data_IF_458951645768
#
_entry.id   IF_458951645768
#
_cell.length_a   1.000
_cell.length_b   1.000
_cell.length_c   1.000
_cell.angle_alpha   90.00
_cell.angle_beta   90.00
_cell.angle_gamma   90.00
#
_symmetry.space_group_name_H-M   'P 1'
#
loop_
_entity.id
_entity.type
_entity.pdbx_description
1 polymer ?
#
# COMPACT_ATOMS: atom_id res chain seq x y z
N UNK A 1 -4.73 -20.36 -27.77
CA UNK A 1 -4.31 -19.42 -27.10
C UNK A 1 -4.78 -17.98 -26.58
N UNK A 2 -5.55 -17.68 -26.13
CA UNK A 2 -6.58 -16.29 -25.50
C UNK A 2 -5.58 -14.97 -25.34
N UNK A 3 -5.64 -14.25 -26.12
CA UNK A 3 -5.52 -13.35 -26.05
C UNK A 3 -5.48 -12.31 -25.10
N UNK A 4 -4.82 -12.16 -24.22
CA UNK A 4 -4.48 -11.04 -22.66
C UNK A 4 -5.27 -9.85 -23.25
N UNK A 5 -6.45 -9.74 -23.68
CA UNK A 5 -7.19 -8.49 -24.05
C UNK A 5 -6.32 -7.31 -22.59
N UNK A 6 -5.64 -6.74 -22.84
CA UNK A 6 -4.72 -5.46 -21.86
C UNK A 6 -5.76 -4.22 -22.10
N UNK A 7 -6.50 -4.10 -20.88
CA UNK A 7 -7.56 -3.34 -20.55
C UNK A 7 -7.04 -1.79 -20.14
N UNK A 8 -6.36 -1.76 -21.79
CA UNK A 8 -6.20 -0.08 -21.82
C UNK A 8 -6.94 0.84 -20.49
N UNK A 9 -6.85 1.81 -19.18
CA UNK A 9 -7.03 2.65 -18.74
C UNK A 9 -7.69 3.36 -19.41
N UNK A 10 -8.87 3.48 -19.09
CA UNK A 10 -10.27 4.03 -19.48
C UNK A 10 -9.46 5.80 -20.00
N UNK A 11 -9.16 6.06 -19.03
CA UNK A 11 -8.17 6.92 -19.35
C UNK A 11 -6.32 7.43 -19.65
N UNK A 12 -6.29 6.47 -20.32
CA UNK A 12 -4.78 6.80 -20.68
C UNK A 12 -4.61 7.52 -21.98
N UNK A 13 -5.20 7.31 -22.94
CA UNK A 13 -5.29 8.64 -23.61
C UNK A 13 -5.17 10.01 -23.57
N UNK A 14 -5.81 10.16 -22.32
CA UNK A 14 -6.88 11.79 -21.85
C UNK A 14 -5.62 11.68 -20.95
N UNK A 15 -5.23 10.92 -20.30
CA UNK A 15 -3.99 11.62 -19.83
C UNK A 15 -2.14 11.24 -20.67
N UNK A 16 -2.17 11.17 -21.47
CA UNK A 16 -1.02 11.34 -22.54
C UNK A 16 -1.52 12.98 -23.38
N UNK A 17 -2.72 13.11 -23.52
CA UNK A 17 -2.97 14.28 -24.22
C UNK A 17 -3.05 15.65 -23.38
N UNK A 18 -3.36 15.45 -21.84
CA UNK A 18 -3.28 16.27 -21.03
C UNK A 18 -1.97 16.36 -20.52
N UNK A 19 -1.27 15.60 -19.60
CA UNK A 19 0.04 15.83 -19.01
C UNK A 19 1.23 16.01 -20.55
N UNK A 20 1.12 15.36 -21.47
CA UNK A 20 2.47 15.64 -22.74
C UNK A 20 3.75 15.51 -21.74
N UNK A 21 3.73 14.01 -21.46
CA UNK A 21 5.19 13.86 -20.86
C UNK A 21 6.12 13.62 -21.79
N UNK A 22 7.70 14.47 -21.77
CA UNK A 22 8.43 14.16 -22.32
C UNK A 22 8.89 12.67 -22.70
N UNK A 23 10.24 12.74 -22.92
CA UNK A 23 11.13 11.47 -23.43
C UNK A 23 11.23 10.24 -21.98
N UNK A 24 11.46 11.56 -20.68
CA UNK A 24 11.33 10.83 -19.20
C UNK A 24 10.39 10.23 -18.48
N UNK A 25 9.19 10.59 -19.62
CA UNK A 25 8.18 10.45 -18.85
C UNK A 25 7.44 11.16 -17.79
N UNK A 26 8.33 12.61 -17.78
CA UNK A 26 8.34 13.84 -16.99
C UNK A 26 7.22 14.91 -17.45
N UNK A 27 5.74 15.19 -17.12
CA UNK A 27 4.90 16.57 -17.50
C UNK A 27 5.72 17.95 -16.95
N UNK A 28 4.48 19.05 -17.30
CA UNK A 28 4.86 20.21 -16.44
C UNK A 28 3.42 19.69 -15.36
N UNK A 29 3.43 20.83 -14.28
CA UNK A 29 2.36 20.56 -13.70
C UNK A 29 1.11 21.13 -14.20
N UNK A 30 -0.12 20.33 -14.02
CA UNK A 30 -1.60 20.55 -14.50
C UNK A 30 -2.08 20.42 -12.83
N UNK A 31 -2.51 22.01 -13.26
CA UNK A 31 -3.64 22.22 -11.63
C UNK A 31 -5.02 21.11 -11.64
N UNK A 32 -5.71 21.12 -10.63
CA UNK A 32 -6.50 20.30 -10.49
C UNK A 32 -7.83 20.56 -11.15
N UNK A 33 -7.93 21.88 -10.46
CA UNK A 33 -8.99 22.71 -11.60
C UNK A 33 -9.26 22.13 -12.83
N UNK A 34 -8.39 22.05 -13.44
CA UNK A 34 -8.22 21.82 -15.33
C UNK A 34 -8.45 20.02 -15.46
N UNK A 35 -6.89 19.76 -14.47
CA UNK A 35 -7.68 17.77 -14.77
C UNK A 35 -9.52 17.77 -14.11
N UNK A 36 -10.11 18.10 -13.24
CA UNK A 36 -11.87 18.23 -13.22
C UNK A 36 -12.49 19.23 -14.63
N UNK A 37 -12.36 19.77 -15.38
CA UNK A 37 -12.25 20.56 -16.50
C UNK A 37 -12.61 19.53 -17.48
N UNK A 38 -11.54 18.64 -17.67
CA UNK A 38 -10.83 17.66 -18.62
C UNK A 38 -11.78 16.81 -18.55
N UNK A 39 -12.73 16.13 -17.24
CA UNK A 39 -13.66 15.01 -16.75
C UNK A 39 -12.95 13.99 -15.93
N UNK A 40 -11.30 14.49 -15.65
CA UNK A 40 -10.90 13.81 -14.79
C UNK A 40 -11.54 13.42 -13.38
N UNK A 41 -12.30 12.19 -13.12
CA UNK A 41 -13.03 11.79 -11.78
C UNK A 41 -11.55 12.93 -10.05
N UNK A 42 -12.03 13.54 -9.79
CA UNK A 42 -11.74 13.93 -8.49
C UNK A 42 -12.72 14.35 -7.52
N UNK A 43 -12.01 13.74 -6.54
CA UNK A 43 -13.15 14.25 -5.23
C UNK A 43 -13.26 15.41 -4.48
N UNK A 44 -14.00 16.32 -3.84
CA UNK A 44 -13.88 16.97 -2.80
C UNK A 44 -12.55 16.88 -2.09
N UNK A 45 -12.16 15.98 -1.45
CA UNK A 45 -11.27 15.73 -0.41
C UNK A 45 -9.95 15.34 -1.18
N UNK A 46 -9.79 15.58 -2.12
CA UNK A 46 -8.50 15.64 -3.10
C UNK A 46 -7.81 13.95 -2.63
N UNK A 47 -8.91 13.16 -2.84
CA UNK A 47 -8.63 11.85 -2.67
C UNK A 47 -8.76 11.43 -4.08
N UNK A 48 -7.60 11.35 -5.14
CA UNK A 48 -7.69 10.57 -5.84
C UNK A 48 -7.92 9.36 -5.71
N UNK A 49 -8.84 8.65 -4.88
CA UNK A 49 -8.84 7.17 -4.13
C UNK A 49 -9.38 6.34 -5.50
N UNK A 50 -10.22 7.22 -6.25
CA UNK A 50 -10.87 6.14 -7.52
C UNK A 50 -9.97 6.99 -8.84
N UNK A 51 -9.07 7.87 -9.04
CA UNK A 51 -8.81 9.13 -10.02
C UNK A 51 -8.35 8.01 -11.02
N UNK A 52 -8.24 8.02 -12.39
CA UNK A 52 -7.34 7.74 -13.60
C UNK A 52 -5.84 7.58 -13.36
N UNK A 53 -5.52 8.33 -12.68
CA UNK A 53 -3.90 8.61 -12.69
C UNK A 53 -3.54 7.82 -11.52
N UNK A 54 -4.20 6.93 -10.52
CA UNK A 54 -3.96 5.98 -9.59
C UNK A 54 -3.93 4.47 -10.67
N UNK A 55 -4.87 4.10 -11.26
CA UNK A 55 -5.05 3.29 -12.13
C UNK A 55 -4.19 3.33 -13.12
N UNK A 56 -3.38 4.12 -13.92
CA UNK A 56 -2.12 4.48 -14.44
C UNK A 56 -1.23 3.84 -14.42
N UNK A 57 -0.56 2.45 -15.12
CA UNK A 57 0.56 1.91 -14.64
C UNK A 57 1.98 2.48 -15.51
N UNK A 58 1.76 3.39 -16.65
CA UNK A 58 3.18 3.69 -17.03
C UNK A 58 3.80 5.00 -16.59
N UNK A 59 3.07 5.77 -15.16
CA UNK A 59 3.97 6.59 -15.15
C UNK A 59 3.43 7.10 -13.25
N UNK A 60 4.96 7.22 -12.83
CA UNK A 60 4.95 7.96 -11.58
C UNK A 60 4.47 9.26 -11.30
N UNK A 61 3.61 9.53 -10.32
CA UNK A 61 2.46 10.63 -10.13
C UNK A 61 3.83 11.68 -8.75
N UNK A 62 3.73 13.07 -9.10
CA UNK A 62 4.20 13.65 -8.13
C UNK A 62 2.96 14.63 -8.09
N UNK A 63 2.95 15.05 -6.75
CA UNK A 63 1.42 15.70 -6.19
C UNK A 63 2.39 17.25 -5.68
N UNK A 64 1.56 18.55 -5.85
CA UNK A 64 1.85 19.43 -5.02
C UNK A 64 0.81 19.79 -4.02
N UNK A 65 1.12 20.26 -3.02
CA UNK A 65 0.16 20.35 -2.00
C UNK A 65 0.07 21.71 -0.99
N UNK A 66 -1.36 22.13 -1.02
CA UNK A 66 -0.98 23.46 0.13
C UNK A 66 -0.42 22.94 1.53
N UNK A 67 0.28 23.83 1.89
CA UNK A 67 0.98 23.36 3.02
C UNK A 67 0.14 24.25 4.57
N UNK A 68 -1.20 24.87 3.99
CA UNK A 68 -1.55 25.80 5.10
C UNK A 68 -2.82 25.37 5.82
N UNK A 69 -2.79 23.96 6.13
CA UNK A 69 -4.14 23.97 7.47
C UNK A 69 -3.95 22.13 7.92
N UNK A 70 -4.32 21.93 8.90
CA UNK A 70 -5.20 20.87 8.92
C UNK A 70 -5.95 19.66 7.78
N UNK A 71 -6.06 20.33 6.88
CA UNK A 71 -6.60 19.24 5.63
C UNK A 71 -5.66 19.90 4.45
N UNK A 72 -4.63 18.96 4.54
CA UNK A 72 -3.16 18.93 3.17
C UNK A 72 -4.24 18.79 1.35
N UNK A 73 -4.25 20.17 0.88
CA UNK A 73 -4.79 19.85 -0.48
C UNK A 73 -4.20 19.79 -1.79
N UNK A 74 -4.58 18.66 -2.84
CA UNK A 74 -3.47 19.08 -3.87
C UNK A 74 -4.24 20.07 -4.97
N UNK A 75 -2.87 20.83 -4.72
CA UNK A 75 -3.14 21.72 -6.11
C UNK A 75 -2.69 21.63 -7.34
N UNK A 76 -1.76 20.82 -7.26
CA UNK A 76 -1.71 20.37 -8.97
C UNK A 76 -0.95 19.07 -8.89
N UNK A 77 -0.92 18.56 -10.48
CA UNK A 77 0.07 17.14 -10.19
C UNK A 77 0.53 16.96 -12.20
N UNK A 78 1.31 16.27 -11.79
CA UNK A 78 2.33 15.97 -12.66
C UNK A 78 3.07 14.44 -13.32
N UNK A 79 3.15 13.88 -14.20
CA UNK A 79 4.05 12.61 -14.25
C UNK A 79 5.28 13.08 -13.93
N UNK A 80 6.08 12.01 -13.37
CA UNK A 80 7.60 12.33 -12.61
C UNK A 80 7.78 10.81 -13.56
N UNK A 81 7.94 10.43 -14.35
CA UNK A 81 8.96 9.95 -14.71
C UNK A 81 8.20 8.52 -15.42
N UNK A 82 8.66 7.49 -15.71
CA UNK A 82 8.12 6.29 -16.35
C UNK A 82 8.51 5.35 -14.73
N UNK A 83 7.17 4.67 -14.61
CA UNK A 83 7.04 3.54 -13.52
C UNK A 83 8.80 2.87 -14.04
N UNK A 84 9.24 2.55 -13.11
CA UNK A 84 10.29 1.24 -12.98
C UNK A 84 10.01 -0.42 -13.02
N UNK A 85 8.44 -0.45 -12.07
CA UNK A 85 8.30 -1.55 -11.66
C UNK A 85 6.74 -1.09 -11.92
N UNK A 86 6.38 -2.62 -13.07
CA UNK A 86 4.66 -2.80 -12.78
C UNK A 86 4.08 -2.76 -11.74
N UNK A 87 3.28 -1.52 -11.43
CA UNK A 87 2.55 -1.74 -10.06
C UNK A 87 2.01 -3.40 -9.94
N UNK A 88 2.47 -3.91 -9.19
CA UNK A 88 2.30 -5.38 -8.81
C UNK A 88 1.20 -4.86 -8.05
N UNK A 89 0.05 -5.85 -8.73
CA UNK A 89 -1.05 -5.40 -7.42
C UNK A 89 -1.19 -6.30 -6.62
N UNK A 90 -1.24 -5.46 -5.58
CA UNK A 90 -0.44 -5.80 -4.37
C UNK A 90 -2.03 -6.92 -4.18
N UNK A 91 -2.77 -7.33 -4.61
CA UNK A 91 -3.77 -7.79 -4.37
C UNK A 91 -3.58 -9.44 -3.73
N UNK A 92 -3.86 -9.58 -2.45
CA UNK A 92 -3.55 -10.79 -1.87
C UNK A 92 -4.97 -11.78 -2.19
N UNK A 93 -4.62 -13.10 -2.56
CA UNK A 93 -4.96 -14.11 -3.84
C UNK A 93 -6.03 -14.43 -2.93
N UNK A 94 -7.34 -14.49 -3.74
CA UNK A 94 -8.76 -14.49 -2.87
C UNK A 94 -8.83 -15.83 -2.29
N UNK A 95 -8.09 -17.07 -2.13
CA UNK A 95 -7.56 -18.36 -1.63
C UNK A 95 -7.65 -18.30 -0.11
N UNK A 96 -6.16 -17.23 -0.37
CA UNK A 96 -5.73 -16.94 1.15
C UNK A 96 -6.35 -16.05 1.66
N UNK A 97 -7.85 -14.83 1.03
CA UNK A 97 -8.23 -14.14 2.02
C UNK A 97 -9.46 -15.02 2.46
N UNK A 98 -10.03 -15.95 1.83
CA UNK A 98 -10.98 -16.86 2.13
C UNK A 98 -10.92 -17.80 3.54
N UNK A 99 -9.37 -18.44 3.20
CA UNK A 99 -8.74 -19.90 3.97
C UNK A 99 -8.59 -18.38 5.79
N UNK A 100 -7.72 -17.20 5.81
CA UNK A 100 -8.17 -16.47 6.69
C UNK A 100 -8.94 -16.02 7.65
N UNK A 101 -10.23 -15.37 6.33
CA UNK A 101 -11.16 -14.97 7.06
C UNK A 101 -12.02 -15.91 7.48
N UNK A 102 -12.42 -16.91 7.32
CA UNK A 102 -12.77 -18.24 7.62
C UNK A 102 -12.23 -19.14 8.99
N UNK A 103 -11.45 -18.87 9.43
CA UNK A 103 -10.30 -19.10 10.78
C UNK A 103 -10.69 -18.46 11.59
N UNK A 104 -11.42 -17.56 11.60
CA UNK A 104 -12.28 -15.93 12.76
C UNK A 104 -11.79 -15.68 13.64
N UNK A 105 -10.16 -15.84 13.90
CA UNK A 105 -9.86 -15.39 15.04
C UNK A 105 -8.65 -14.39 14.60
N UNK A 106 -8.60 -13.18 15.09
CA UNK A 106 -7.45 -12.34 15.32
C UNK A 106 -5.85 -12.72 15.77
N UNK A 107 -4.96 -12.75 15.21
CA UNK A 107 -3.42 -13.66 14.86
C UNK A 107 -2.85 -12.01 16.74
N UNK A 108 -3.42 -10.95 16.90
CA UNK A 108 -2.82 -10.50 17.83
C UNK A 108 -3.45 -11.08 19.14
N UNK A 109 -4.89 -10.32 19.45
CA UNK A 109 -5.88 -10.95 20.54
C UNK A 109 -6.34 -12.45 20.83
N UNK A 110 -6.10 -13.16 19.77
CA UNK A 110 -6.77 -14.08 19.77
C UNK A 110 -7.89 -14.46 19.87
N UNK A 111 -8.57 -13.45 19.92
CA UNK A 111 -10.16 -13.51 20.18
C UNK A 111 -11.40 -13.60 18.57
N UNK A 112 -12.13 -14.25 18.92
CA UNK A 112 -13.05 -14.48 17.78
C UNK A 112 -13.20 -12.88 17.02
N UNK A 113 -13.54 -12.76 15.49
CA UNK A 113 -13.82 -11.54 14.97
C UNK A 113 -14.78 -11.62 14.26
N UNK A 114 -15.85 -10.44 14.45
CA UNK A 114 -17.22 -10.23 13.46
C UNK A 114 -16.85 -10.44 11.93
N UNK A 115 -17.27 -10.76 11.65
CA UNK A 115 -17.08 -11.06 9.58
C UNK A 115 -16.72 -9.41 9.17
N UNK A 116 -17.62 -8.32 9.56
CA UNK A 116 -17.88 -7.06 9.10
C UNK A 116 -16.48 -6.41 9.43
N UNK A 117 -15.48 -7.13 10.21
CA UNK A 117 -14.73 -6.82 11.02
C UNK A 117 -12.87 -7.11 10.56
N UNK A 118 -13.27 -8.63 10.00
CA UNK A 118 -12.27 -9.26 9.70
C UNK A 118 -11.53 -8.51 8.51
N UNK A 119 -10.32 -7.98 8.64
CA UNK A 119 -9.37 -7.75 7.58
C UNK A 119 -7.77 -8.69 7.55
N UNK A 120 -7.81 -8.98 6.22
CA UNK A 120 -6.03 -9.66 5.73
C UNK A 120 -5.73 -8.57 5.52
N UNK A 121 -4.28 -8.91 6.26
CA UNK A 121 -3.30 -7.79 6.33
C UNK A 121 -2.07 -8.49 5.35
N UNK A 122 -1.14 -8.08 5.32
CA UNK A 122 0.26 -8.26 5.19
C UNK A 122 0.97 -8.57 6.87
N UNK A 123 1.89 -9.74 7.44
CA UNK A 123 2.44 -9.62 8.39
C UNK A 123 3.48 -8.85 8.14
N UNK A 124 4.21 -8.62 7.35
CA UNK A 124 5.49 -7.58 7.24
C UNK A 124 5.02 -6.32 6.75
N UNK A 125 5.41 -5.05 7.13
CA UNK A 125 5.12 -3.88 7.59
C UNK A 125 5.52 -3.37 6.32
N UNK A 126 7.03 -3.61 6.34
CA UNK A 126 7.71 -2.93 5.60
C UNK A 126 7.80 -4.19 3.83
N UNK A 127 6.85 -4.29 3.35
CA UNK A 127 6.52 -5.39 2.32
C UNK A 127 7.04 -5.09 0.97
N UNK A 128 7.23 -3.92 0.58
CA UNK A 128 8.36 -3.19 -0.65
C UNK A 128 9.62 -3.46 -0.64
N UNK A 129 9.98 -3.88 0.94
CA UNK A 129 11.91 -4.20 0.93
C UNK A 129 11.72 -5.68 0.23
N UNK A 130 12.88 -5.79 -0.50
CA UNK A 130 13.58 -6.56 -1.38
C UNK A 130 13.79 -8.47 -1.29
N UNK A 131 13.44 -8.02 0.46
CA UNK A 131 13.79 -9.60 1.09
C UNK A 131 12.28 -9.96 1.19
N UNK A 132 10.88 -9.01 0.82
CA UNK A 132 9.65 -9.43 1.19
C UNK A 132 8.74 -9.50 -0.30
N UNK A 133 9.34 -8.73 -1.00
CA UNK A 133 8.98 -8.64 -2.52
C UNK A 133 8.28 -9.64 -3.48
N UNK A 134 8.53 -10.65 -2.88
CA UNK A 134 7.51 -12.11 -3.44
C UNK A 134 6.09 -11.74 -3.10
N UNK A 135 5.87 -11.21 -1.94
CA UNK A 135 4.56 -10.86 -1.37
C UNK A 135 3.93 -10.19 -2.10
N UNK A 136 4.26 -9.04 -3.14
CA UNK A 136 3.70 -8.40 -3.91
C UNK A 136 3.13 -8.99 -5.48
N UNK A 137 3.89 -10.35 -5.93
CA UNK A 137 3.40 -10.76 -6.73
C UNK A 137 2.28 -12.23 -6.33
N UNK A 138 1.14 -12.30 -6.91
CA UNK A 138 -0.04 -13.14 -6.44
C UNK A 138 -0.09 -14.81 -6.51
N UNK A 139 1.08 -15.23 -7.36
CA UNK A 139 1.53 -16.47 -7.92
C UNK A 139 2.68 -16.98 -6.65
N UNK A 140 3.22 -15.83 -6.20
CA UNK A 140 4.43 -16.21 -5.26
C UNK A 140 3.93 -16.06 -3.76
N UNK A 141 2.76 -15.33 -3.48
CA UNK A 141 2.13 -15.68 -2.37
C UNK A 141 1.84 -17.02 -1.75
N UNK A 142 2.15 -16.84 -0.06
CA UNK A 142 1.70 -17.91 0.70
C UNK A 142 1.37 -17.49 1.79
N UNK A 143 0.40 -18.09 2.54
CA UNK A 143 -0.70 -18.16 3.35
C UNK A 143 0.05 -17.38 4.41
N UNK A 144 1.47 -17.87 4.96
CA UNK A 144 2.01 -17.57 6.49
C UNK A 144 2.85 -16.20 6.29
N UNK A 145 2.46 -14.97 4.98
CA UNK A 145 2.81 -14.00 4.54
C UNK A 145 2.10 -13.17 4.54
N UNK A 146 0.79 -13.70 5.41
CA UNK A 146 -0.58 -13.07 5.37
C UNK A 146 -1.29 -13.58 7.26
N UNK A 147 -2.13 -12.15 7.40
CA UNK A 147 -2.32 -12.80 8.66
C UNK A 147 -4.19 -11.89 9.43
N UNK A 148 -4.84 -12.29 9.72
CA UNK A 148 -5.97 -12.20 10.24
C UNK A 148 -5.91 -10.80 11.32
N UNK A 149 -6.77 -9.98 10.99
CA UNK A 149 -6.28 -9.15 12.08
C UNK A 149 -8.61 -8.23 12.13
N UNK A 150 -8.44 -8.24 13.42
CA UNK A 150 -9.90 -6.87 13.92
C UNK A 150 -9.14 -5.65 12.97
N UNK A 151 -10.00 -4.56 12.65
CA UNK A 151 -9.78 -3.91 12.01
C UNK A 151 -9.41 -2.30 12.38
N UNK A 152 -9.74 -2.58 14.02
CA UNK A 152 -8.95 -1.69 14.52
C UNK A 152 -7.26 -1.51 15.13
N UNK A 153 -6.82 -3.15 15.11
CA UNK A 153 -5.44 -3.58 15.21
C UNK A 153 -4.81 -3.46 13.77
N UNK A 154 -5.54 -4.02 12.79
CA UNK A 154 -4.65 -3.00 11.38
C UNK A 154 -4.21 -2.06 11.43
N UNK A 155 -5.39 -0.60 11.51
CA UNK A 155 -5.24 0.34 11.50
C UNK A 155 -4.10 0.69 12.52
N UNK A 156 -3.93 0.60 13.63
CA UNK A 156 -2.55 0.71 14.97
C UNK A 156 -2.18 -0.09 14.32
N UNK A 157 -1.29 -0.96 13.58
CA UNK A 157 -0.76 -1.64 12.63
C UNK A 157 0.31 -0.88 11.86
N UNK A 158 -0.89 -0.78 11.31
CA UNK A 158 -0.09 -0.05 10.18
C UNK A 158 0.32 1.51 10.61
N UNK A 159 0.12 2.26 10.95
CA UNK A 159 0.68 3.29 12.19
C UNK A 159 1.88 3.39 12.75
N UNK A 160 2.36 2.16 13.39
CA UNK A 160 3.03 1.59 13.79
C UNK A 160 4.30 1.52 12.81
N UNK A 161 3.71 0.49 12.01
CA UNK A 161 4.81 -0.13 10.26
C UNK A 161 5.22 1.55 10.34
N UNK A 162 4.58 2.15 9.38
CA UNK A 162 4.94 3.79 9.09
C UNK A 162 5.99 4.40 10.21
N UNK A 163 5.68 4.57 11.11
CA UNK A 163 7.04 5.22 12.46
C UNK A 163 7.94 4.42 12.53
N UNK A 164 7.90 3.16 12.44
CA UNK A 164 8.49 2.24 11.93
C UNK A 164 10.13 2.41 11.09
N UNK A 165 9.32 2.35 9.98
CA UNK A 165 9.81 2.94 8.51
C UNK A 165 10.44 4.04 8.54
N UNK A 166 9.96 5.12 9.26
CA UNK A 166 10.44 6.60 9.16
C UNK A 166 11.21 7.49 10.37
N UNK A 167 11.01 6.49 11.38
CA UNK A 167 12.01 6.86 12.41
C UNK A 167 12.90 5.93 12.26
N UNK A 168 13.07 4.46 11.59
CA UNK A 168 14.19 3.31 11.81
C UNK A 168 14.18 3.24 13.45
N UNK A 169 13.17 3.26 13.97
CA UNK A 169 13.32 2.22 15.56
C UNK A 169 11.82 1.29 15.17
N UNK A 170 12.01 0.05 15.87
CA UNK A 170 11.36 -0.84 15.74
C UNK A 170 9.92 -0.79 16.84
N UNK A 171 8.79 -1.15 16.82
CA UNK A 171 8.06 -1.22 18.06
C UNK A 171 7.86 -2.46 18.65
N UNK A 172 8.43 -1.67 20.25
CA UNK A 172 8.42 -3.07 20.89
C UNK A 172 7.08 -3.60 21.63
N UNK A 173 7.38 -4.90 21.53
CA UNK A 173 6.22 -6.07 22.62
C UNK A 173 6.33 -5.43 23.80
N UNK A 174 5.14 -4.84 24.44
CA UNK A 174 5.38 -4.20 25.56
C UNK A 174 5.39 -4.72 27.13
N UNK A 175 5.55 -5.93 26.91
CA UNK A 175 5.73 -7.06 27.85
C UNK A 175 7.20 -8.00 27.54
N UNK A 176 7.59 -8.30 26.88
CA UNK A 176 8.51 -9.19 26.19
C UNK A 176 9.71 -8.22 25.28
N UNK A 177 10.98 -8.56 25.34
CA UNK A 177 11.90 -8.57 24.51
C UNK A 177 11.89 -8.82 23.02
N UNK A 178 12.80 -8.34 22.17
CA UNK A 178 12.89 -8.30 20.81
C UNK A 178 13.13 -10.11 20.67
N UNK A 179 12.79 -10.69 20.22
CA UNK A 179 12.95 -11.99 19.71
C UNK A 179 14.28 -12.32 18.37
N UNK A 180 14.29 -11.24 17.48
CA UNK A 180 15.32 -11.05 16.86
C UNK A 180 15.87 -9.36 16.47
N UNK A 181 17.02 -9.09 16.86
CA UNK A 181 17.32 -8.15 16.64
C UNK A 181 17.18 -7.12 17.77
N UNK A 182 17.24 -5.92 17.43
CA UNK A 182 17.37 -4.66 18.76
C UNK A 182 15.97 -3.78 17.97
N UNK A 183 15.96 -2.62 19.43
CA UNK A 183 14.78 -1.70 18.82
C UNK A 183 14.99 -0.85 17.45
N UNK A 184 16.43 -1.09 16.89
CA UNK A 184 17.13 -0.34 15.92
C UNK A 184 16.38 -1.20 14.33
N UNK A 185 16.06 -0.30 13.59
CA UNK A 185 15.93 -1.45 12.04
C UNK A 185 16.79 -1.81 11.81
N UNK A 186 17.00 -3.26 11.36
CA UNK A 186 17.92 -3.79 10.55
C UNK A 186 17.65 -4.48 9.46
N UNK A 187 18.33 -3.78 8.80
CA UNK A 187 17.40 -4.28 7.24
C UNK A 187 18.12 -5.21 6.54
N UNK A 188 18.65 -6.05 7.10
CA UNK A 188 19.27 -7.45 7.42
C UNK A 188 17.71 -8.62 7.06
N UNK A 189 17.13 -8.28 8.84
CA UNK A 189 16.47 -9.05 9.31
C UNK A 189 15.01 -8.20 8.95
N UNK A 190 15.11 -6.86 8.66
CA UNK A 190 13.90 -5.89 8.36
C UNK A 190 12.89 -6.66 10.02
N UNK A 191 11.40 -6.99 9.30
CA UNK A 191 10.44 -7.34 10.17
C UNK A 191 10.12 -8.58 10.88
N UNK A 192 11.68 -8.94 10.73
CA UNK A 192 11.48 -10.89 11.19
C UNK A 192 11.98 -10.37 13.34
N UNK A 193 11.03 -11.42 13.71
CA UNK A 193 11.15 -11.35 15.03
C UNK A 193 10.57 -9.76 15.75
N UNK A 194 9.71 -8.75 14.68
CA UNK A 194 8.91 -8.07 15.22
C UNK A 194 7.42 -8.74 15.32
N UNK A 195 6.78 -8.26 16.72
CA UNK A 195 5.54 -8.91 17.36
C UNK A 195 4.50 -8.27 17.03
N UNK A 196 4.74 -7.05 15.30
CA UNK A 196 3.34 -7.23 14.31
C UNK A 196 3.84 -7.89 13.49
N UNK A 197 4.41 -8.65 13.09
CA UNK A 197 4.85 -9.38 12.23
C UNK A 197 4.58 -11.18 12.24
N UNK A 198 5.20 -11.32 13.81
CA UNK A 198 4.90 -12.53 14.19
C UNK A 198 4.33 -12.38 15.63
N UNK A 199 3.41 -12.91 15.74
CA UNK A 199 2.85 -12.11 17.13
C UNK A 199 2.62 -13.38 17.93
N UNK A 200 2.58 -14.65 17.32
CA UNK A 200 2.85 -16.29 17.47
C UNK A 200 4.41 -16.51 18.39
N UNK A 201 5.06 -15.77 18.22
CA UNK A 201 6.60 -15.97 19.24
C UNK A 201 6.59 -14.72 20.10
N UNK A 202 5.77 -14.51 20.45
CA UNK A 202 5.32 -13.39 21.60
C UNK A 202 4.20 -14.33 22.41
N UNK A 203 4.03 -14.93 22.64
CA UNK A 203 2.50 -15.63 23.12
C UNK A 203 3.25 -16.49 24.09
#
# INVERSE_FOLDING_TARGET
MAEKRQRSSKYSALIESTFKPNADGVSNWVEVTKLIELGFPWTKNGNTRYGALWNDKTYEWAFKRKTDSEKSEILAVRTNGFRSSPLVNSAIRADIITTLKNSGVCNFSLLPVPIEAREVDHRFGYKDHPKYARINDPAKQKLEDFQLLHRSQNVQKRQMCIECIDSGIRPSHPHKPFVEGTAQLDHSIVCDGCYLAQPERYR
#
